data_IF_486788187648
#
_entry.id   IF_486788187648
#
_cell.length_a   1.000
_cell.length_b   1.000
_cell.length_c   1.000
_cell.angle_alpha   90.00
_cell.angle_beta   90.00
_cell.angle_gamma   90.00
#
_symmetry.space_group_name_H-M   'P 1'
#
loop_
_entity.id
_entity.type
_entity.pdbx_description
1 polymer ?
#
# COMPACT_ATOMS: atom_id res chain seq x y z
N UNK A 1 12.82 -27.53 32.24
CA UNK A 1 12.57 -28.13 30.96
C UNK A 1 14.54 -28.06 30.29
N UNK A 2 15.45 -28.92 30.64
CA UNK A 2 16.32 -29.38 30.69
C UNK A 2 17.17 -28.75 28.85
N UNK A 3 17.85 -27.77 28.89
CA UNK A 3 18.79 -27.60 27.94
C UNK A 3 19.71 -29.15 27.43
N UNK A 4 18.89 -30.03 26.53
CA UNK A 4 20.12 -30.76 26.12
C UNK A 4 21.32 -30.55 25.22
N UNK A 5 22.17 -30.32 26.13
CA UNK A 5 23.93 -29.80 25.83
C UNK A 5 23.94 -31.32 24.55
N UNK A 6 23.57 -31.19 23.12
CA UNK A 6 24.30 -32.09 21.91
C UNK A 6 25.48 -32.48 22.47
N UNK A 7 26.10 -33.41 22.14
CA UNK A 7 27.48 -34.19 22.16
C UNK A 7 28.42 -32.82 21.54
N UNK A 8 30.05 -33.20 21.96
CA UNK A 8 31.31 -33.38 21.23
C UNK A 8 31.03 -34.26 20.22
N UNK A 9 31.05 -33.62 18.72
CA UNK A 9 31.66 -34.06 17.37
C UNK A 9 31.56 -32.53 16.17
N UNK A 10 32.06 -32.02 16.41
CA UNK A 10 32.82 -30.91 16.04
C UNK A 10 32.71 -31.38 14.51
N UNK A 11 32.13 -32.17 13.65
CA UNK A 11 31.63 -31.59 12.17
C UNK A 11 32.24 -30.08 11.88
N UNK A 12 33.30 -30.27 11.08
CA UNK A 12 33.53 -28.13 10.96
C UNK A 12 32.38 -28.08 10.29
N UNK A 13 31.29 -27.29 10.58
CA UNK A 13 30.12 -26.89 9.92
C UNK A 13 30.73 -26.46 8.17
N UNK A 14 30.22 -27.14 7.55
CA UNK A 14 30.88 -27.34 5.86
C UNK A 14 30.92 -25.76 5.02
N UNK A 15 29.53 -25.08 5.33
CA UNK A 15 29.28 -23.53 5.53
C UNK A 15 30.18 -22.58 5.68
N UNK A 16 31.35 -22.80 7.09
CA UNK A 16 32.29 -22.17 6.83
C UNK A 16 33.37 -22.62 6.22
N UNK A 17 33.71 -23.93 5.54
CA UNK A 17 34.87 -24.21 4.51
C UNK A 17 34.18 -23.04 3.20
N UNK A 18 32.91 -24.13 2.61
CA UNK A 18 33.05 -22.67 1.34
C UNK A 18 32.76 -21.83 1.20
N UNK A 19 31.79 -20.87 2.33
CA UNK A 19 31.29 -19.36 2.68
C UNK A 19 31.16 -18.76 3.71
N UNK A 20 32.60 -19.24 4.61
CA UNK A 20 33.27 -18.24 5.74
C UNK A 20 32.11 -16.62 5.96
N UNK A 21 32.77 -15.99 4.76
CA UNK A 21 32.10 -14.48 4.80
C UNK A 21 30.73 -15.14 4.73
N UNK A 22 29.92 -15.61 4.86
CA UNK A 22 28.36 -15.48 4.70
C UNK A 22 27.81 -15.93 5.59
N UNK A 23 28.66 -16.79 6.63
CA UNK A 23 28.22 -17.59 8.25
C UNK A 23 28.66 -16.77 9.62
N UNK A 24 29.96 -16.55 9.37
CA UNK A 24 30.84 -15.89 10.30
C UNK A 24 32.10 -14.73 9.45
N UNK A 25 31.56 -13.73 8.96
CA UNK A 25 32.58 -12.30 8.26
C UNK A 25 33.59 -11.90 9.51
N UNK A 26 33.55 -12.60 10.34
CA UNK A 26 34.36 -12.23 11.66
C UNK A 26 35.60 -12.73 11.33
N UNK A 27 35.09 -14.30 10.93
CA UNK A 27 36.46 -15.16 10.70
C UNK A 27 36.65 -14.89 9.26
N UNK A 28 36.17 -14.90 8.70
CA UNK A 28 36.45 -13.93 6.95
C UNK A 28 37.45 -12.81 6.96
N UNK A 29 36.94 -11.62 7.93
CA UNK A 29 38.19 -10.59 8.16
C UNK A 29 39.32 -10.99 8.87
N UNK A 30 39.31 -12.18 9.51
CA UNK A 30 40.40 -12.17 10.62
C UNK A 30 41.37 -12.65 9.42
N UNK A 31 40.85 -13.64 8.89
CA UNK A 31 41.71 -14.52 7.72
C UNK A 31 42.43 -13.89 6.89
N UNK A 32 41.46 -12.68 6.03
CA UNK A 32 41.77 -11.98 5.29
C UNK A 32 43.05 -11.16 5.71
N UNK A 33 43.09 -10.54 6.92
CA UNK A 33 43.98 -10.09 7.55
C UNK A 33 45.35 -10.39 7.88
N UNK A 34 45.17 -11.86 8.14
CA UNK A 34 46.36 -12.33 8.42
C UNK A 34 46.75 -12.83 7.07
N UNK A 35 46.62 -12.47 6.08
CA UNK A 35 47.19 -12.98 4.40
C UNK A 35 47.13 -14.24 4.39
N UNK A 36 45.82 -14.82 4.78
CA UNK A 36 46.10 -16.16 4.64
C UNK A 36 44.44 -16.80 3.42
N UNK A 37 43.75 -15.09 3.51
CA UNK A 37 42.56 -15.19 2.07
C UNK A 37 42.41 -13.73 1.38
N UNK A 38 42.30 -13.60 0.25
CA UNK A 38 42.39 -12.60 -0.48
C UNK A 38 40.43 -11.92 -0.39
N UNK A 39 40.66 -11.07 -0.30
CA UNK A 39 39.23 -10.09 -0.54
C UNK A 39 38.71 -8.38 0.12
N UNK A 40 37.82 -7.95 0.25
CA UNK A 40 37.68 -6.38 0.59
C UNK A 40 37.69 -6.42 1.78
N UNK A 41 38.45 -5.97 2.38
CA UNK A 41 38.39 -5.63 4.30
C UNK A 41 37.21 -5.17 4.63
N UNK A 42 36.99 -3.88 3.85
CA UNK A 42 36.05 -3.14 3.99
C UNK A 42 34.65 -3.69 4.14
N UNK A 43 34.30 -4.15 2.67
CA UNK A 43 32.70 -4.99 2.91
C UNK A 43 32.91 -6.02 4.01
N UNK A 44 34.23 -6.64 4.06
CA UNK A 44 33.59 -7.73 5.64
C UNK A 44 33.66 -7.28 7.04
N UNK A 45 34.52 -5.94 7.14
CA UNK A 45 34.11 -5.06 8.36
C UNK A 45 32.99 -5.02 8.60
N UNK A 46 32.17 -4.50 7.51
CA UNK A 46 30.70 -3.95 7.31
C UNK A 46 29.93 -4.97 7.50
N UNK A 47 29.88 -6.26 7.12
CA UNK A 47 29.17 -7.43 6.98
C UNK A 47 29.58 -7.73 8.69
N UNK A 48 30.83 -8.09 9.30
CA UNK A 48 31.16 -8.53 10.41
C UNK A 48 29.91 -7.47 11.37
N UNK A 49 29.87 -6.35 10.96
CA UNK A 49 29.62 -5.58 12.26
C UNK A 49 27.76 -5.80 12.49
N UNK A 50 27.69 -5.88 11.00
CA UNK A 50 25.74 -6.05 10.68
C UNK A 50 25.71 -7.57 11.29
N UNK A 51 26.38 -8.38 11.27
CA UNK A 51 26.21 -9.88 11.55
C UNK A 51 26.34 -9.70 13.00
N UNK A 52 26.98 -9.28 14.02
CA UNK A 52 27.07 -9.21 14.94
C UNK A 52 26.20 -8.26 15.93
N UNK A 53 25.06 -7.16 15.48
CA UNK A 53 23.92 -6.81 15.58
C UNK A 53 22.71 -7.04 15.57
N UNK A 54 22.53 -7.54 14.69
CA UNK A 54 21.63 -8.60 14.01
C UNK A 54 21.30 -9.86 14.85
N UNK A 55 22.93 -10.53 15.47
CA UNK A 55 22.96 -11.45 16.46
C UNK A 55 22.44 -11.32 17.52
N UNK A 56 23.15 -10.12 18.21
CA UNK A 56 22.61 -9.60 19.41
C UNK A 56 21.10 -9.67 20.11
N UNK A 57 20.71 -8.72 18.13
CA UNK A 57 19.21 -8.47 18.55
C UNK A 57 18.20 -9.83 18.98
N UNK A 58 18.73 -10.74 17.83
CA UNK A 58 18.08 -11.69 17.92
C UNK A 58 18.37 -12.88 19.14
N UNK A 59 19.61 -12.90 19.70
CA UNK A 59 20.00 -13.50 20.96
C UNK A 59 19.10 -12.73 22.61
N UNK A 60 18.74 -11.33 22.15
CA UNK A 60 17.72 -10.13 23.26
C UNK A 60 16.45 -10.99 22.80
N UNK A 61 15.98 -10.92 21.21
CA UNK A 61 14.35 -11.49 20.84
C UNK A 61 14.32 -12.65 21.54
N UNK A 62 15.05 -13.68 21.30
CA UNK A 62 15.48 -15.46 22.03
C UNK A 62 14.74 -15.21 23.31
N UNK A 63 15.64 -14.49 24.28
CA UNK A 63 15.38 -13.80 25.53
C UNK A 63 14.63 -13.17 25.99
N UNK A 64 13.71 -12.53 25.32
CA UNK A 64 12.38 -11.97 25.76
C UNK A 64 11.25 -12.12 24.32
N UNK A 65 11.14 -13.26 24.22
CA UNK A 65 10.41 -13.96 23.07
C UNK A 65 8.85 -13.35 23.26
N UNK A 66 8.38 -13.45 24.29
CA UNK A 66 6.81 -12.81 24.59
C UNK A 66 6.89 -11.44 25.28
N UNK A 67 8.03 -10.66 25.65
CA UNK A 67 7.84 -9.71 25.84
C UNK A 67 8.06 -8.65 24.49
N UNK A 68 8.73 -9.27 23.73
CA UNK A 68 8.88 -8.18 22.49
C UNK A 68 7.88 -8.42 21.57
N UNK A 69 7.20 -9.39 21.66
CA UNK A 69 6.43 -9.86 20.51
C UNK A 69 4.83 -9.49 21.19
N UNK A 70 4.45 -9.20 22.52
CA UNK A 70 3.59 -8.53 23.24
C UNK A 70 3.69 -6.80 22.50
N UNK A 71 4.91 -6.17 23.38
CA UNK A 71 4.72 -4.47 22.94
C UNK A 71 4.76 -4.17 20.84
N UNK A 72 5.26 -5.36 20.20
CA UNK A 72 5.12 -5.07 18.99
C UNK A 72 3.81 -5.19 18.74
N UNK A 73 3.09 -6.32 19.29
CA UNK A 73 1.43 -6.42 19.18
C UNK A 73 0.72 -5.00 19.05
N UNK A 74 0.97 -4.88 20.41
CA UNK A 74 0.32 -3.84 21.28
C UNK A 74 0.74 -2.43 20.13
N UNK A 75 1.76 -2.12 19.94
CA UNK A 75 2.34 -0.65 19.28
C UNK A 75 1.39 -0.74 17.59
N UNK A 76 1.14 -1.81 17.10
CA UNK A 76 0.34 -2.61 16.11
C UNK A 76 -1.25 -2.05 15.81
N UNK A 77 -1.93 -2.70 17.69
CA UNK A 77 -2.91 -2.36 17.35
C UNK A 77 -3.19 -1.59 17.90
N UNK A 78 -2.32 -0.13 18.33
CA UNK A 78 -2.41 0.75 18.69
C UNK A 78 -2.34 1.72 17.18
N UNK A 79 -1.80 1.75 16.37
CA UNK A 79 -1.41 1.77 14.95
C UNK A 79 -2.95 1.90 14.03
N UNK A 80 -3.50 0.40 14.09
CA UNK A 80 -4.67 0.36 13.66
C UNK A 80 -5.86 0.87 14.35
N UNK A 81 -6.11 1.58 15.35
CA UNK A 81 -7.06 2.11 16.15
C UNK A 81 -6.69 3.76 14.91
N UNK A 82 -5.81 4.16 14.96
CA UNK A 82 -5.60 5.69 14.03
C UNK A 82 -6.57 5.01 12.58
N UNK A 83 -6.67 3.37 12.02
CA UNK A 83 -7.02 3.73 10.68
C UNK A 83 -8.73 3.95 11.02
N UNK A 84 -9.49 4.31 12.38
CA UNK A 84 -11.03 4.83 11.98
C UNK A 84 -11.19 6.11 11.52
N UNK A 85 -9.99 6.69 11.45
CA UNK A 85 -9.98 8.22 11.57
C UNK A 85 -9.40 8.72 10.03
N UNK A 86 -9.10 7.33 9.23
CA UNK A 86 -9.62 7.38 7.49
C UNK A 86 -10.68 8.35 7.15
N UNK A 87 -10.24 9.54 6.17
CA UNK A 87 -11.67 9.92 5.83
C UNK A 87 -11.13 9.30 4.00
N UNK A 88 -12.27 8.44 3.25
CA UNK A 88 -12.23 8.45 1.84
C UNK A 88 -12.80 9.18 1.31
N UNK A 89 -11.98 10.32 0.67
CA UNK A 89 -12.44 10.85 -0.52
C UNK A 89 -13.02 10.17 -1.08
N UNK A 90 -14.67 10.96 -1.73
CA UNK A 90 -15.41 10.34 -2.73
C UNK A 90 -15.82 11.32 -3.69
N UNK A 91 -15.37 12.56 -3.83
CA UNK A 91 -15.37 13.58 -4.43
C UNK A 91 -14.29 12.75 -5.63
N UNK A 92 -15.19 13.03 -7.01
CA UNK A 92 -14.45 12.62 -7.98
C UNK A 92 -13.01 13.96 -8.73
N UNK A 93 -13.56 15.41 -8.50
CA UNK A 93 -13.22 16.28 -8.64
C UNK A 93 -12.02 16.42 -8.22
N UNK A 94 -11.89 16.10 -6.52
CA UNK A 94 -10.72 16.32 -5.78
C UNK A 94 -9.40 14.91 -5.88
N UNK A 95 -10.28 14.01 -6.35
CA UNK A 95 -9.41 12.59 -7.03
C UNK A 95 -8.27 13.14 -7.94
N UNK A 96 -8.56 13.72 -8.74
CA UNK A 96 -8.63 13.80 -10.43
C UNK A 96 -7.47 15.26 -10.50
N UNK A 97 -8.08 16.38 -9.57
CA UNK A 97 -7.50 17.49 -9.84
C UNK A 97 -6.33 17.80 -8.96
N UNK A 98 -5.20 18.27 -9.39
CA UNK A 98 -3.62 18.38 -8.33
C UNK A 98 -3.40 19.30 -7.63
N UNK A 99 -3.45 18.78 -6.22
CA UNK A 99 -3.26 19.76 -5.28
C UNK A 99 -2.39 20.52 -4.95
N UNK A 100 -2.78 22.24 -5.41
CA UNK A 100 -1.73 22.66 -5.39
C UNK A 100 -1.59 23.27 -6.83
N UNK A 101 -2.35 23.20 -7.65
CA UNK A 101 -2.31 23.16 -8.89
C UNK A 101 -3.01 24.83 -9.48
N UNK A 102 -3.13 25.38 -10.55
CA UNK A 102 -3.95 26.11 -11.15
C UNK A 102 -5.21 26.31 -11.23
N UNK A 103 -5.39 24.75 -11.70
CA UNK A 103 -6.97 24.35 -11.79
C UNK A 103 -7.80 24.40 -10.50
N UNK A 104 -6.92 23.98 -9.43
CA UNK A 104 -7.64 24.13 -8.33
C UNK A 104 -8.00 25.36 -7.61
N UNK A 105 -7.49 26.54 -7.63
CA UNK A 105 -8.04 27.87 -7.52
C UNK A 105 -8.68 28.38 -8.45
N UNK A 106 -8.72 28.13 -9.88
CA UNK A 106 -9.67 28.02 -10.93
C UNK A 106 -11.42 27.87 -10.60
N UNK A 107 -11.11 26.19 -9.52
CA UNK A 107 -12.03 25.61 -9.78
C UNK A 107 -12.95 26.50 -8.01
N UNK A 108 -11.72 26.58 -6.98
CA UNK A 108 -12.71 27.90 -5.56
C UNK A 108 -13.24 28.51 -5.99
N UNK A 109 -12.35 29.86 -7.09
CA UNK A 109 -12.77 31.00 -7.59
C UNK A 109 -14.11 30.56 -7.89
N UNK A 110 -14.40 30.21 -8.67
CA UNK A 110 -15.92 29.55 -9.51
C UNK A 110 -16.81 29.28 -8.50
N UNK A 111 -16.45 28.36 -7.44
CA UNK A 111 -17.46 27.97 -6.58
C UNK A 111 -17.67 29.10 -5.56
N UNK A 112 -16.73 29.74 -5.12
CA UNK A 112 -16.99 30.74 -4.88
C UNK A 112 -17.69 31.92 -5.00
N UNK A 113 -17.89 32.30 -6.22
CA UNK A 113 -18.28 33.53 -7.08
C UNK A 113 -19.71 33.04 -7.31
N UNK A 114 -19.81 31.70 -8.19
CA UNK A 114 -20.94 31.23 -8.83
C UNK A 114 -21.89 30.07 -8.18
N UNK A 115 -21.13 29.43 -7.20
CA UNK A 115 -22.19 28.57 -6.31
C UNK A 115 -21.26 27.30 -6.26
N UNK A 116 -21.62 26.30 -5.44
CA UNK A 116 -21.24 24.65 -5.54
C UNK A 116 -21.78 24.50 -6.71
N UNK A 117 -21.43 23.42 -7.45
CA UNK A 117 -22.17 23.11 -8.65
C UNK A 117 -23.42 23.65 -9.35
N UNK A 118 -22.62 25.44 -9.46
CA UNK A 118 -23.57 26.30 -10.33
C UNK A 118 -23.38 26.01 -11.94
N UNK A 119 -23.26 24.37 -12.41
CA UNK A 119 -23.55 24.13 -13.59
C UNK A 119 -25.29 23.35 -13.66
N UNK A 120 -25.61 24.07 -14.81
CA UNK A 120 -27.02 23.13 -14.87
C UNK A 120 -26.78 21.53 -14.96
N UNK A 121 -27.41 20.95 -14.16
CA UNK A 121 -27.34 19.29 -13.88
C UNK A 121 -28.19 19.12 -14.75
N UNK A 122 -27.36 18.87 -16.07
CA UNK A 122 -28.20 18.36 -17.56
C UNK A 122 -28.01 16.74 -17.27
N UNK A 123 -29.54 15.79 -17.06
CA UNK A 123 -29.71 14.86 -17.16
C UNK A 123 -29.78 15.00 -18.60
N UNK A 124 -28.33 13.20 -18.99
CA UNK A 124 -28.71 13.33 -20.54
C UNK A 124 -29.08 11.42 -20.24
N UNK A 125 -30.06 11.67 -21.61
CA UNK A 125 -30.61 10.61 -21.64
C UNK A 125 -29.80 10.07 -23.67
N UNK A 126 -29.14 8.61 -23.53
CA UNK A 126 -28.88 8.35 -24.92
C UNK A 126 -29.80 7.17 -25.31
N UNK A 127 -29.77 6.72 -26.44
CA UNK A 127 -30.61 5.91 -26.84
C UNK A 127 -29.38 5.46 -27.81
N UNK A 128 -28.90 4.09 -27.50
CA UNK A 128 -28.34 3.07 -28.65
C UNK A 128 -28.67 2.02 -29.23
N UNK A 129 -28.81 1.69 -30.45
CA UNK A 129 -29.31 0.68 -30.93
C UNK A 129 -28.42 -0.65 -30.59
N UNK A 130 -29.42 -2.04 -30.24
CA UNK A 130 -28.51 -3.30 -29.87
C UNK A 130 -27.53 -4.03 -30.51
N UNK A 131 -27.84 -3.69 -32.03
CA UNK A 131 -27.11 -4.76 -33.20
C UNK A 131 -26.46 -3.91 -34.24
N UNK A 132 -25.09 -2.39 -33.92
CA UNK A 132 -24.99 -1.53 -35.39
C UNK A 132 -26.28 -0.94 -36.21
N UNK A 133 -27.79 -1.34 -35.99
CA UNK A 133 -28.41 -0.99 -36.61
C UNK A 133 -28.70 0.58 -36.89
N UNK A 134 -29.35 0.53 -37.79
CA UNK A 134 -29.49 2.28 -38.08
C UNK A 134 -30.56 2.66 -36.89
N UNK A 135 -30.32 3.78 -36.20
CA UNK A 135 -30.92 4.30 -35.02
C UNK A 135 -32.09 5.48 -35.63
N UNK A 136 -31.94 5.80 -37.37
CA UNK A 136 -32.94 7.12 -37.58
C UNK A 136 -34.32 5.94 -38.20
N UNK A 137 -34.61 5.05 -37.57
CA UNK A 137 -35.99 4.59 -37.33
C UNK A 137 -37.19 5.26 -36.98
N UNK A 138 -38.17 5.15 -37.93
CA UNK A 138 -39.25 5.76 -36.61
C UNK A 138 -39.94 5.24 -35.56
N UNK A 139 -39.90 4.01 -35.45
CA UNK A 139 -39.79 2.86 -34.42
C UNK A 139 -38.96 3.71 -33.00
N UNK A 140 -37.64 3.73 -33.64
CA UNK A 140 -36.49 3.99 -32.88
C UNK A 140 -37.05 5.31 -31.97
N UNK A 141 -36.58 6.20 -33.40
CA UNK A 141 -37.60 7.63 -32.50
C UNK A 141 -39.00 8.00 -31.50
N UNK A 142 -39.98 6.72 -32.23
CA UNK A 142 -41.14 6.80 -31.09
C UNK A 142 -41.00 6.69 -30.13
N UNK A 143 -39.71 5.35 -29.83
CA UNK A 143 -39.80 4.98 -28.45
C UNK A 143 -39.15 5.82 -27.45
N UNK A 144 -37.68 6.68 -28.32
CA UNK A 144 -37.07 7.67 -27.34
C UNK A 144 -38.39 8.92 -26.99
N UNK A 145 -38.94 9.33 -27.85
CA UNK A 145 -40.12 9.91 -27.26
C UNK A 145 -41.24 9.78 -26.35
N UNK A 146 -41.36 8.43 -26.35
CA UNK A 146 -42.25 7.69 -25.37
C UNK A 146 -41.76 7.91 -23.88
N UNK A 147 -40.28 6.98 -24.03
CA UNK A 147 -39.29 6.99 -22.48
C UNK A 147 -39.04 8.60 -22.07
N UNK A 148 -39.10 9.49 -22.72
CA UNK A 148 -38.74 11.04 -22.68
C UNK A 148 -40.17 11.34 -21.93
N UNK A 149 -40.97 11.19 -22.12
CA UNK A 149 -42.72 11.51 -21.58
C UNK A 149 -42.62 11.04 -20.22
N UNK A 150 -42.17 9.35 -20.07
CA UNK A 150 -42.31 9.17 -19.51
C UNK A 150 -41.45 9.38 -17.82
N UNK A 151 -39.79 9.91 -18.58
CA UNK A 151 -39.41 10.51 -17.54
C UNK A 151 -39.74 11.49 -16.89
N UNK A 152 -39.95 12.52 -17.80
CA UNK A 152 -40.62 13.82 -17.46
C UNK A 152 -41.96 13.66 -16.35
N UNK A 153 -42.22 12.67 -16.38
CA UNK A 153 -43.98 12.20 -15.49
C UNK A 153 -43.36 11.76 -13.74
N UNK A 154 -42.18 11.25 -14.04
CA UNK A 154 -41.49 10.94 -12.37
C UNK A 154 -41.77 11.96 -11.68
N UNK A 155 -42.11 11.92 -10.52
CA UNK A 155 -42.16 12.73 -9.24
C UNK A 155 -41.66 11.71 -7.95
N UNK A 156 -41.05 12.50 -7.38
CA UNK A 156 -40.51 11.96 -5.86
C UNK A 156 -40.80 12.49 -5.23
N UNK A 157 -41.97 11.72 -4.20
CA UNK A 157 -41.91 12.51 -2.89
C UNK A 157 -40.62 12.21 -1.89
N UNK A 158 -40.47 13.18 -1.34
CA UNK A 158 -38.78 12.73 -0.35
C UNK A 158 -39.77 13.23 0.96
N UNK A 159 -40.88 13.75 1.59
CA UNK A 159 -41.06 14.10 2.64
C UNK A 159 -42.51 13.34 2.81
N UNK A 160 -42.79 12.64 3.88
CA UNK A 160 -44.50 12.73 4.21
C UNK A 160 -44.58 13.39 5.03
N UNK A 161 -45.40 14.64 4.71
CA UNK A 161 -46.49 15.71 5.02
C UNK A 161 -47.13 14.91 6.29
#
# INVERSE_FOLDING_TARGET
MSIRRRGTNSQIDEDLLTRTSFVDARIAYKQVKKGKADGNKCALWVRWHLQNYMFSIGCFIQLHCGKVLFMGLLLLSLCCIGFKLVKFETDVEALWVEAGGRLEEELAYTKATVGVGSGTTSELVIQTPKEGSNILTQKSLLLHLETLLRVTEIEVDLFET
#
